data_IF_917586375313
#
_entry.id   IF_917586375313
#
_cell.length_a   1.000
_cell.length_b   1.000
_cell.length_c   1.000
_cell.angle_alpha   90.00
_cell.angle_beta   90.00
_cell.angle_gamma   90.00
#
_symmetry.space_group_name_H-M   'P 1'
#
loop_
_entity.id
_entity.type
_entity.pdbx_description
1 polymer ?
#
# COMPACT_ATOMS: atom_id res chain seq x y z
N UNK A 1 67.55 -27.84 -52.05
CA UNK A 1 67.42 -26.11 -51.68
C UNK A 1 65.53 -26.02 -51.11
N UNK A 2 65.66 -26.30 -50.74
CA UNK A 2 64.45 -25.86 -49.31
C UNK A 2 63.80 -24.65 -48.72
N UNK A 3 62.60 -23.65 -49.44
CA UNK A 3 61.98 -22.80 -49.53
C UNK A 3 61.67 -22.60 -48.31
N UNK A 4 62.35 -21.19 -47.39
CA UNK A 4 62.43 -20.94 -45.97
C UNK A 4 61.65 -19.87 -46.36
N UNK A 5 60.02 -19.92 -46.97
CA UNK A 5 58.76 -19.02 -47.11
C UNK A 5 58.05 -18.97 -46.40
N UNK A 6 57.41 -19.77 -44.76
CA UNK A 6 56.19 -19.89 -44.71
C UNK A 6 56.39 -20.15 -42.97
N UNK A 7 56.31 -19.34 -42.65
CA UNK A 7 56.67 -19.10 -41.03
C UNK A 7 56.22 -17.67 -40.49
N UNK A 8 55.70 -16.80 -41.16
CA UNK A 8 55.26 -15.76 -40.16
C UNK A 8 53.80 -15.02 -40.54
N UNK A 9 53.10 -15.79 -40.51
CA UNK A 9 52.02 -14.92 -40.49
C UNK A 9 50.72 -15.80 -39.48
N UNK A 10 51.25 -16.33 -37.96
CA UNK A 10 50.15 -16.60 -37.06
C UNK A 10 50.37 -16.01 -35.69
N UNK A 11 51.07 -14.79 -35.37
CA UNK A 11 51.18 -14.01 -33.94
C UNK A 11 50.51 -12.74 -34.68
N UNK A 12 49.67 -12.35 -35.05
CA UNK A 12 48.52 -11.01 -35.44
C UNK A 12 47.09 -11.63 -34.21
N UNK A 13 47.03 -12.26 -33.99
CA UNK A 13 45.80 -12.61 -33.28
C UNK A 13 45.13 -12.49 -31.60
N UNK A 14 46.80 -12.36 -31.15
CA UNK A 14 46.29 -13.01 -29.49
C UNK A 14 45.70 -11.30 -28.40
N UNK A 15 46.32 -10.23 -29.48
CA UNK A 15 45.58 -9.15 -28.74
C UNK A 15 43.79 -8.80 -28.88
N UNK A 16 43.63 -8.74 -30.19
CA UNK A 16 42.47 -8.78 -30.54
C UNK A 16 41.12 -9.66 -30.19
N UNK A 17 41.65 -10.45 -29.77
CA UNK A 17 41.18 -11.96 -28.82
C UNK A 17 40.64 -11.21 -27.08
N UNK A 18 41.62 -10.86 -26.91
CA UNK A 18 41.52 -10.69 -25.46
C UNK A 18 40.67 -8.96 -25.47
N UNK A 19 40.99 -8.23 -26.27
CA UNK A 19 40.01 -6.93 -26.49
C UNK A 19 39.08 -6.80 -26.81
N UNK A 20 38.46 -8.16 -27.68
CA UNK A 20 36.67 -8.49 -28.11
C UNK A 20 36.30 -9.31 -26.34
N UNK A 21 36.97 -10.13 -25.94
CA UNK A 21 36.77 -10.91 -24.53
C UNK A 21 36.79 -9.87 -23.51
N UNK A 22 37.19 -8.55 -22.97
CA UNK A 22 36.94 -7.85 -22.32
C UNK A 22 35.92 -7.10 -22.54
N UNK A 23 35.98 -6.56 -23.82
CA UNK A 23 34.44 -5.62 -24.28
C UNK A 23 33.19 -6.43 -24.12
N UNK A 24 33.26 -8.05 -24.52
CA UNK A 24 31.90 -8.36 -23.85
C UNK A 24 31.54 -9.10 -22.49
N UNK A 25 32.83 -8.80 -21.60
CA UNK A 25 32.35 -9.14 -20.00
C UNK A 25 32.09 -7.49 -19.55
N UNK A 26 32.44 -6.26 -20.19
CA UNK A 26 31.56 -5.29 -19.55
C UNK A 26 30.20 -5.29 -20.34
N UNK A 27 30.22 -5.36 -21.45
CA UNK A 27 28.97 -5.40 -22.24
C UNK A 27 27.64 -6.38 -21.30
N UNK A 28 27.65 -7.39 -20.87
CA UNK A 28 27.35 -8.63 -20.06
C UNK A 28 27.01 -8.18 -18.62
N UNK A 29 28.04 -7.52 -18.23
CA UNK A 29 27.29 -6.82 -17.01
C UNK A 29 27.02 -5.40 -16.86
N UNK A 30 26.48 -5.04 -17.96
CA UNK A 30 26.08 -3.38 -17.83
C UNK A 30 24.83 -4.49 -18.35
N UNK A 31 24.71 -5.11 -18.86
CA UNK A 31 23.02 -5.71 -19.54
C UNK A 31 22.41 -6.62 -18.23
N UNK A 32 23.00 -6.91 -17.40
CA UNK A 32 22.78 -7.43 -16.48
C UNK A 32 22.30 -6.55 -15.29
N UNK A 33 23.32 -5.24 -15.29
CA UNK A 33 22.64 -3.98 -14.58
C UNK A 33 21.28 -3.49 -14.56
N UNK A 34 21.22 -3.55 -15.78
CA UNK A 34 20.03 -3.27 -16.54
C UNK A 34 18.54 -3.99 -16.36
N UNK A 35 18.92 -5.45 -16.61
CA UNK A 35 18.05 -6.10 -16.02
C UNK A 35 17.31 -6.32 -14.89
N UNK A 36 18.27 -6.00 -13.98
CA UNK A 36 18.08 -6.15 -12.79
C UNK A 36 17.29 -5.01 -12.15
N UNK A 37 17.54 -3.42 -12.58
CA UNK A 37 16.85 -2.35 -12.23
C UNK A 37 15.78 -2.45 -13.38
N UNK A 38 15.53 -2.75 -14.18
CA UNK A 38 14.02 -2.95 -14.72
C UNK A 38 13.09 -3.87 -13.60
N UNK A 39 14.10 -4.85 -13.53
CA UNK A 39 12.85 -5.99 -12.64
C UNK A 39 12.38 -4.94 -11.52
N UNK A 40 13.55 -4.66 -10.85
CA UNK A 40 13.16 -3.78 -9.28
C UNK A 40 12.52 -2.82 -9.90
N UNK A 41 12.19 -1.78 -11.09
CA UNK A 41 11.22 -0.84 -11.33
C UNK A 41 9.60 -1.75 -11.34
N UNK A 42 10.01 -2.81 -12.31
CA UNK A 42 8.98 -3.54 -12.86
C UNK A 42 8.03 -4.02 -11.60
N UNK A 43 8.72 -4.15 -10.65
CA UNK A 43 7.94 -4.80 -9.59
C UNK A 43 7.80 -3.54 -8.48
N UNK A 44 8.10 -2.40 -8.61
CA UNK A 44 8.04 -1.47 -7.97
C UNK A 44 6.70 -0.85 -8.30
N UNK A 45 6.92 -0.98 -9.70
CA UNK A 45 5.44 -0.29 -10.58
C UNK A 45 3.94 -1.55 -10.08
N UNK A 46 4.59 -2.62 -10.40
CA UNK A 46 3.17 -3.38 -10.05
C UNK A 46 3.00 -4.44 -8.63
N UNK A 47 3.86 -3.95 -7.55
CA UNK A 47 3.65 -3.52 -6.75
C UNK A 47 2.41 -2.35 -6.13
N UNK A 48 2.53 -1.15 -7.16
CA UNK A 48 2.04 -0.03 -6.66
C UNK A 48 0.47 -0.03 -8.09
N UNK A 49 1.19 -1.10 -8.69
CA UNK A 49 -0.79 -1.06 -9.68
C UNK A 49 -1.25 -2.40 -9.21
N UNK A 50 -0.72 -3.01 -8.47
CA UNK A 50 -2.22 -4.02 -7.63
C UNK A 50 -2.92 -3.48 -7.04
N UNK A 51 -3.10 -2.06 -6.30
CA UNK A 51 -3.54 -1.37 -5.78
C UNK A 51 -3.92 -0.42 -6.43
N UNK A 52 -4.21 0.11 -7.69
CA UNK A 52 -4.69 1.24 -8.42
C UNK A 52 -6.29 1.47 -8.18
N UNK A 53 -6.18 1.89 -7.23
CA UNK A 53 -7.77 2.44 -6.60
C UNK A 53 -8.50 3.44 -7.19
N UNK A 54 -8.08 3.67 -8.55
CA UNK A 54 -8.87 4.90 -9.11
C UNK A 54 -10.31 4.77 -9.46
N UNK A 55 -10.74 3.61 -9.14
CA UNK A 55 -12.00 2.86 -9.36
C UNK A 55 -12.54 1.01 -8.10
N UNK A 56 -12.93 1.78 -6.85
CA UNK A 56 -13.05 1.17 -6.44
C UNK A 56 -14.27 -0.16 -7.13
N UNK A 57 -14.11 -1.10 -7.11
CA UNK A 57 -14.60 -1.68 -8.40
C UNK A 57 -16.27 -2.09 -7.62
N UNK A 58 -16.89 -1.88 -8.67
CA UNK A 58 -18.56 -1.67 -8.09
C UNK A 58 -19.21 -2.74 -7.75
N UNK A 59 -18.42 -3.93 -7.95
CA UNK A 59 -19.10 -5.24 -7.25
C UNK A 59 -18.54 -4.99 -5.75
N UNK A 60 -17.51 -4.49 -5.11
CA UNK A 60 -17.01 -3.82 -4.17
C UNK A 60 -18.13 -3.25 -3.16
N UNK A 61 -18.18 -2.15 -3.76
CA UNK A 61 -19.41 -1.06 -3.62
C UNK A 61 -20.59 -1.71 -3.03
N UNK A 62 -21.18 -2.69 -4.09
CA UNK A 62 -22.49 -3.35 -3.69
C UNK A 62 -22.39 -4.12 -2.66
N UNK A 63 -21.20 -4.63 -2.42
CA UNK A 63 -21.03 -5.57 -1.08
C UNK A 63 -21.12 -4.93 0.06
N UNK A 64 -20.07 -3.82 -0.05
CA UNK A 64 -20.45 -2.53 0.92
C UNK A 64 -22.02 -1.93 1.53
N UNK A 65 -22.65 -2.01 0.14
CA UNK A 65 -23.93 -1.14 -0.03
C UNK A 65 -24.68 -2.13 1.21
N UNK A 66 -24.71 -3.43 1.01
CA UNK A 66 -25.24 -4.40 1.61
C UNK A 66 -25.04 -4.30 2.71
N UNK A 67 -24.24 -3.97 3.44
CA UNK A 67 -23.90 -4.17 4.77
C UNK A 67 -24.10 -2.88 5.77
N UNK A 68 -24.56 -1.68 5.06
CA UNK A 68 -25.51 -1.07 5.56
C UNK A 68 -26.94 -1.18 5.66
N UNK A 69 -27.17 -1.15 7.60
CA UNK A 69 -28.21 -1.13 8.12
C UNK A 69 -28.70 -0.23 8.14
N UNK A 70 -29.90 0.06 8.37
CA UNK A 70 -30.66 1.35 8.31
C UNK A 70 -30.38 2.18 9.61
N UNK A 71 -30.03 3.44 9.43
CA UNK A 71 -29.18 4.92 10.43
C UNK A 71 -28.00 4.10 10.75
N UNK A 72 -27.18 3.38 9.26
CA UNK A 72 -25.72 3.48 9.97
C UNK A 72 -24.82 4.62 8.70
N UNK A 73 -23.78 5.17 9.71
CA UNK A 73 -23.19 6.13 9.03
C UNK A 73 -22.12 5.84 8.68
N UNK A 74 -21.56 4.54 9.32
CA UNK A 74 -20.12 3.88 8.84
C UNK A 74 -19.77 2.28 8.80
N UNK A 75 -19.83 2.45 7.39
CA UNK A 75 -19.26 0.69 7.21
C UNK A 75 -18.15 0.29 7.11
N UNK A 76 -17.41 -0.64 7.49
CA UNK A 76 -16.14 -1.29 7.44
C UNK A 76 -15.69 -2.36 6.66
N UNK A 77 -15.39 -2.70 5.90
CA UNK A 77 -15.95 -4.04 4.55
C UNK A 77 -14.68 -4.83 4.75
N UNK A 78 -14.81 -5.36 6.06
CA UNK A 78 -13.98 -6.56 6.80
C UNK A 78 -14.96 -7.50 7.33
N UNK A 79 -14.47 -8.91 7.28
CA UNK A 79 -15.16 -9.70 8.40
C UNK A 79 -14.56 -9.76 9.49
N UNK A 80 -15.74 -9.56 10.65
CA UNK A 80 -15.15 -9.45 11.96
C UNK A 80 -14.51 -8.12 12.01
N UNK A 81 -14.86 -7.38 11.52
CA UNK A 81 -13.29 -6.15 11.57
C UNK A 81 -12.28 -6.27 11.94
N UNK A 82 -12.22 -7.49 11.44
CA UNK A 82 -10.53 -8.25 11.80
C UNK A 82 -9.70 -8.56 10.23
N UNK A 83 -8.50 -7.90 10.39
CA UNK A 83 -7.87 -8.23 8.79
C UNK A 83 -6.76 -9.22 9.19
N UNK A 84 -6.10 -10.17 8.87
CA UNK A 84 -4.92 -10.92 8.69
C UNK A 84 -4.16 -10.46 7.74
N UNK A 85 -3.15 -10.11 8.12
CA UNK A 85 -2.05 -9.49 6.90
C UNK A 85 -0.78 -10.10 7.07
N UNK A 86 -0.19 -10.62 6.33
CA UNK A 86 1.58 -11.01 6.63
C UNK A 86 2.10 -10.18 6.39
N UNK A 87 3.53 -10.33 7.07
CA UNK A 87 4.68 -9.68 7.07
C UNK A 87 5.24 -9.49 5.46
N UNK A 88 5.50 -8.14 5.13
CA UNK A 88 5.99 -7.92 3.43
C UNK A 88 4.63 -7.67 2.86
N UNK A 89 3.10 -8.03 3.04
CA UNK A 89 2.20 -7.55 2.06
C UNK A 89 1.77 -6.22 2.69
N UNK A 90 1.10 -6.03 1.20
CA UNK A 90 0.42 -4.61 1.29
C UNK A 90 -1.40 -5.23 0.86
N UNK A 91 -2.07 -4.64 1.95
CA UNK A 91 -3.42 -4.45 1.95
C UNK A 91 -4.16 -3.26 2.11
N UNK A 92 -6.00 -3.41 1.07
CA UNK A 92 -6.33 -2.12 1.35
C UNK A 92 -7.54 -2.79 1.97
N UNK A 93 -8.20 -1.76 3.11
CA UNK A 93 -9.29 -1.75 4.39
C UNK A 93 -10.23 -0.51 3.65
N UNK A 94 -11.58 -0.98 2.98
CA UNK A 94 -12.30 -0.47 1.97
C UNK A 94 -13.22 0.35 3.08
N UNK A 95 -13.83 1.35 3.04
CA UNK A 95 -14.85 1.62 4.20
C UNK A 95 -15.71 2.90 3.36
N UNK A 96 -16.86 2.86 3.97
CA UNK A 96 -18.11 3.93 3.16
C UNK A 96 -18.66 4.76 4.01
N UNK A 97 -19.15 5.98 4.11
CA UNK A 97 -19.34 6.71 4.96
C UNK A 97 -21.04 7.27 4.29
N UNK A 98 -22.09 7.04 4.93
CA UNK A 98 -23.10 7.34 4.04
C UNK A 98 -23.65 9.07 5.28
N UNK A 99 -24.02 10.27 4.32
CA UNK A 99 -24.14 11.56 5.22
C UNK A 99 -25.83 11.11 5.66
N UNK A 100 -26.83 10.84 6.90
CA UNK A 100 -27.63 10.78 6.86
C UNK A 100 -28.24 12.33 8.04
N UNK A 101 -27.35 13.48 7.70
CA UNK A 101 -27.82 14.42 8.16
C UNK A 101 -29.09 14.99 7.75
N UNK A 102 -30.04 14.97 7.93
CA UNK A 102 -31.67 16.00 7.99
C UNK A 102 -31.28 17.56 7.84
N UNK A 103 -32.31 17.87 7.10
CA UNK A 103 -32.62 19.17 7.23
C UNK A 103 -31.58 20.17 6.66
N UNK A 104 -30.84 20.12 5.94
CA UNK A 104 -29.45 20.30 5.32
C UNK A 104 -29.34 20.70 4.16
N UNK A 105 -29.61 21.46 3.08
CA UNK A 105 -29.23 22.12 1.87
C UNK A 105 -28.08 21.63 1.01
N UNK A 106 -27.43 21.05 0.53
CA UNK A 106 -26.57 20.98 -0.83
C UNK A 106 -25.34 20.00 0.15
N UNK A 107 -24.70 19.50 -0.34
CA UNK A 107 -23.85 18.52 -0.05
C UNK A 107 -23.00 19.59 1.09
N UNK A 108 -22.83 18.58 1.99
CA UNK A 108 -21.49 18.50 3.06
C UNK A 108 -19.82 17.52 2.48
N UNK A 109 -19.24 18.33 3.28
CA UNK A 109 -17.86 18.03 3.17
C UNK A 109 -17.38 17.00 4.79
N UNK A 110 -17.34 15.92 4.62
CA UNK A 110 -16.79 15.04 5.83
C UNK A 110 -15.22 14.68 5.64
N UNK A 111 -14.42 14.98 6.40
CA UNK A 111 -13.57 15.02 7.02
C UNK A 111 -13.13 13.54 7.53
N UNK A 112 -12.21 12.77 7.57
CA UNK A 112 -12.03 11.98 8.53
C UNK A 112 -10.37 11.92 8.47
N UNK A 113 -10.21 10.98 9.61
CA UNK A 113 -8.64 10.64 9.85
C UNK A 113 -8.24 9.03 10.86
N UNK A 114 -7.64 8.38 10.21
CA UNK A 114 -7.21 7.26 10.62
C UNK A 114 -6.07 7.30 11.77
N UNK A 115 -6.05 6.54 12.50
CA UNK A 115 -5.49 6.65 13.62
C UNK A 115 -5.38 5.50 14.86
N UNK A 116 -4.31 5.40 15.21
CA UNK A 116 -3.91 3.94 16.05
C UNK A 116 -5.02 4.40 17.38
N UNK A 117 -5.81 3.18 17.49
CA UNK A 117 -6.77 3.07 19.05
C UNK A 117 -6.16 2.12 20.28
N UNK A 118 -4.90 2.75 20.35
CA UNK A 118 -4.29 1.80 21.32
C UNK A 118 -3.31 2.57 21.88
N UNK A 119 -2.99 2.44 23.71
CA UNK A 119 -2.09 3.16 23.93
C UNK A 119 -0.75 3.12 24.14
N UNK A 120 -0.06 3.88 24.00
CA UNK A 120 1.38 3.49 23.91
C UNK A 120 2.19 2.74 24.79
N UNK A 121 1.71 2.40 25.68
CA UNK A 121 1.88 1.00 26.27
C UNK A 121 1.76 0.24 26.83
N UNK A 122 0.42 -0.08 25.89
CA UNK A 122 -0.32 -1.13 25.30
C UNK A 122 0.38 -1.61 24.18
N UNK A 123 0.55 -0.74 23.50
CA UNK A 123 1.29 -1.33 22.38
C UNK A 123 2.26 -1.57 22.21
N UNK A 124 3.54 -1.43 22.88
CA UNK A 124 4.38 -1.55 23.21
C UNK A 124 4.85 -3.39 23.49
N UNK A 125 3.90 -3.17 25.16
CA UNK A 125 3.75 -4.58 25.36
C UNK A 125 3.48 -5.35 24.47
N UNK A 126 2.43 -5.40 23.56
CA UNK A 126 1.80 -6.55 22.67
C UNK A 126 2.78 -6.90 21.31
N UNK A 127 3.12 -5.91 21.12
CA UNK A 127 4.06 -5.44 19.71
C UNK A 127 5.53 -5.44 19.94
N UNK A 128 6.13 -5.87 21.14
CA UNK A 128 7.45 -6.04 21.16
C UNK A 128 8.21 -4.79 20.74
N UNK A 129 7.63 -3.64 21.52
CA UNK A 129 8.72 -2.37 21.27
C UNK A 129 8.16 -1.58 20.60
N UNK A 130 7.07 -1.79 19.70
CA UNK A 130 7.13 -0.88 18.43
C UNK A 130 6.12 0.56 18.74
N UNK A 131 6.72 1.53 18.29
CA UNK A 131 6.14 2.94 18.61
C UNK A 131 4.72 3.07 17.95
N UNK A 132 3.84 4.23 18.21
CA UNK A 132 2.80 4.76 17.51
C UNK A 132 3.20 4.97 15.79
N UNK A 133 4.61 5.59 16.52
CA UNK A 133 5.02 6.34 15.13
C UNK A 133 5.01 5.59 13.98
N UNK A 134 5.69 4.03 14.49
CA UNK A 134 5.98 3.21 13.59
C UNK A 134 4.58 2.48 13.04
N UNK A 135 3.76 2.44 13.84
CA UNK A 135 2.59 1.53 13.66
C UNK A 135 1.52 2.61 13.01
N UNK A 136 1.82 4.01 12.68
CA UNK A 136 1.29 4.56 12.02
C UNK A 136 1.84 4.57 10.47
N UNK A 137 3.21 4.88 10.55
CA UNK A 137 3.99 4.48 9.21
C UNK A 137 3.74 2.91 8.04
N UNK A 138 2.82 1.99 8.81
CA UNK A 138 2.18 1.51 8.35
C UNK A 138 0.93 1.65 7.24
N UNK A 139 0.68 3.01 7.48
CA UNK A 139 -0.69 3.08 6.08
C UNK A 139 0.07 4.41 5.26
N UNK A 140 0.11 3.57 4.24
CA UNK A 140 0.95 4.15 3.11
C UNK A 140 -0.44 5.05 2.43
N UNK A 141 -1.40 4.83 2.45
CA UNK A 141 -2.41 5.69 1.76
C UNK A 141 -3.84 5.65 2.18
N UNK A 142 -4.13 6.91 2.68
CA UNK A 142 -6.03 7.20 2.80
C UNK A 142 -5.75 7.31 4.29
N UNK A 143 -4.51 7.75 5.08
CA UNK A 143 -5.11 7.98 6.62
C UNK A 143 -5.33 9.06 7.19
N UNK A 144 -5.72 10.65 5.89
CA UNK A 144 -7.16 11.74 6.32
C UNK A 144 -7.19 11.88 4.35
N UNK A 145 -8.55 12.15 4.36
CA UNK A 145 -8.83 12.87 3.67
C UNK A 145 -10.36 13.47 3.54
N UNK A 146 -11.00 13.85 2.57
CA UNK A 146 -12.52 14.21 2.71
C UNK A 146 -13.37 14.18 1.65
N UNK A 147 -14.49 13.85 1.78
CA UNK A 147 -15.86 13.42 0.74
C UNK A 147 -16.67 14.40 1.15
N UNK A 148 -17.40 14.66 -0.08
CA UNK A 148 -18.05 15.81 -0.51
C UNK A 148 -19.43 15.10 -0.80
N UNK A 149 -20.60 14.61 0.21
CA UNK A 149 -21.63 13.94 -0.23
C UNK A 149 -23.08 14.79 0.14
N UNK A 150 -23.69 14.98 -0.90
CA UNK A 150 -25.28 14.91 -1.04
C UNK A 150 -25.67 14.38 0.55
N UNK A 151 -27.13 15.16 0.95
CA UNK A 151 -27.75 13.93 2.06
C UNK A 151 -28.24 12.68 1.21
N UNK A 152 -28.09 11.95 2.57
CA UNK A 152 -28.41 10.23 1.74
C UNK A 152 -27.49 9.61 0.76
N UNK A 153 -26.65 10.38 0.20
CA UNK A 153 -25.18 9.66 -0.69
C UNK A 153 -23.99 8.64 0.20
N UNK A 154 -23.72 7.79 0.17
CA UNK A 154 -22.64 7.55 0.24
C UNK A 154 -21.33 7.57 -0.57
N UNK A 155 -20.30 7.94 0.09
CA UNK A 155 -19.09 8.32 -0.13
C UNK A 155 -18.32 7.18 0.27
N UNK A 156 -17.54 6.13 -0.60
CA UNK A 156 -16.07 5.28 -0.68
C UNK A 156 -14.81 5.69 -0.56
N UNK A 157 -14.10 5.23 0.32
CA UNK A 157 -12.70 5.21 0.21
C UNK A 157 -11.67 4.09 0.74
N UNK A 158 -10.31 4.07 0.83
CA UNK A 158 -9.48 2.94 0.95
C UNK A 158 -8.38 3.04 1.61
N UNK A 159 -7.75 2.56 2.82
CA UNK A 159 -6.87 2.51 3.53
C UNK A 159 -6.04 1.82 2.80
N UNK A 160 -4.83 1.77 3.02
CA UNK A 160 -3.68 1.43 2.51
C UNK A 160 -2.40 0.88 3.29
N UNK A 161 -2.62 -0.10 3.99
CA UNK A 161 -1.58 -0.64 4.46
C UNK A 161 -0.55 -1.35 4.00
N UNK A 162 0.91 -1.04 4.58
CA UNK A 162 2.20 -1.76 4.01
C UNK A 162 2.61 -2.78 5.00
N UNK A 163 2.90 -3.60 5.61
CA UNK A 163 3.55 -4.35 6.57
C UNK A 163 5.04 -4.65 5.86
N UNK A 164 5.84 -3.79 6.78
CA UNK A 164 7.36 -4.60 6.60
C UNK A 164 7.83 -5.89 7.05
N UNK A 165 9.15 -6.68 6.29
CA UNK A 165 8.89 -8.12 6.69
C UNK A 165 9.86 -8.10 8.02
N UNK A 166 10.35 -7.16 8.54
CA UNK A 166 10.58 -7.30 10.25
C UNK A 166 9.48 -6.64 11.48
N UNK A 167 7.96 -6.54 10.63
CA UNK A 167 7.37 -6.05 11.55
C UNK A 167 7.19 -7.57 12.55
N UNK A 168 6.69 -6.68 13.66
CA UNK A 168 6.10 -7.53 14.98
C UNK A 168 4.97 -7.91 14.74
N UNK A 169 5.13 -10.13 15.34
CA UNK A 169 3.94 -10.53 14.90
C UNK A 169 2.65 -9.88 16.36
N UNK A 170 1.91 -9.45 15.85
CA UNK A 170 1.00 -8.98 16.88
C UNK A 170 -0.59 -8.28 16.41
N UNK A 171 -1.64 -7.72 16.87
CA UNK A 171 -2.47 -6.98 16.59
C UNK A 171 -2.51 -5.61 16.97
N UNK A 172 -2.94 -4.67 15.58
CA UNK A 172 -2.99 -3.49 15.98
C UNK A 172 -4.30 -2.95 15.85
N UNK A 173 -4.61 -2.36 16.96
CA UNK A 173 -5.93 -1.58 16.55
C UNK A 173 -6.07 0.37 16.36
N UNK A 174 -7.06 0.15 15.08
CA UNK A 174 -6.95 1.29 14.19
C UNK A 174 -8.25 1.59 14.57
N UNK A 175 -8.69 3.23 14.57
CA UNK A 175 -9.92 3.47 13.75
C UNK A 175 -9.68 4.81 13.11
N UNK A 176 -11.18 4.82 12.49
CA UNK A 176 -11.30 5.55 11.49
C UNK A 176 -12.43 6.84 11.88
N UNK A 177 -11.95 8.05 12.24
CA UNK A 177 -12.44 9.04 12.82
C UNK A 177 -13.37 9.96 11.50
N UNK A 178 -14.33 10.28 11.38
CA UNK A 178 -14.88 11.25 10.47
C UNK A 178 -15.43 12.10 11.50
N UNK A 179 -15.28 13.63 11.05
CA UNK A 179 -15.73 14.74 11.61
C UNK A 179 -17.23 15.41 10.99
N UNK A 180 -17.96 15.73 11.96
CA UNK A 180 -19.49 15.96 12.14
C UNK A 180 -18.93 17.33 10.77
N UNK A 181 -19.42 17.78 9.81
CA UNK A 181 -19.49 18.20 8.46
C UNK A 181 -20.07 19.97 9.24
N UNK A 182 -21.04 19.62 10.08
CA UNK A 182 -21.75 21.08 10.63
C UNK A 182 -21.39 21.11 12.13
N UNK A 183 -21.19 20.31 12.92
CA UNK A 183 -20.33 20.99 13.99
C UNK A 183 -18.85 19.98 14.61
N UNK A 184 -17.49 20.74 13.71
CA UNK A 184 -16.62 20.39 13.37
C UNK A 184 -15.44 20.12 15.09
N UNK A 185 -16.19 20.05 15.85
CA UNK A 185 -15.41 20.38 17.32
C UNK A 185 -16.34 18.44 17.63
N UNK A 186 -17.24 18.26 16.85
CA UNK A 186 -17.55 17.05 17.20
C UNK A 186 -17.07 15.71 16.39
N UNK A 187 -17.49 14.33 16.47
CA UNK A 187 -17.26 13.52 15.54
C UNK A 187 -18.73 13.09 15.50
N UNK A 188 -18.96 13.01 13.97
CA UNK A 188 -20.34 12.20 13.04
C UNK A 188 -19.96 10.85 13.67
N UNK A 189 -19.36 9.98 12.79
CA UNK A 189 -19.02 8.78 13.53
C UNK A 189 -17.59 8.27 13.66
N UNK A 190 -17.64 7.42 14.69
CA UNK A 190 -16.06 6.49 14.46
C UNK A 190 -16.32 5.08 14.80
N UNK A 191 -15.27 4.41 14.02
CA UNK A 191 -15.02 2.56 14.09
C UNK A 191 -13.98 2.19 13.99
N UNK A 192 -13.67 1.40 14.86
CA UNK A 192 -12.65 0.51 15.11
C UNK A 192 -12.33 -0.81 14.02
N UNK A 193 -11.20 -1.31 13.57
CA UNK A 193 -10.91 -2.21 13.43
C UNK A 193 -9.44 -2.59 13.75
N UNK A 194 -8.81 -4.16 13.67
CA UNK A 194 -7.88 -4.80 13.88
C UNK A 194 -7.20 -5.37 12.81
N UNK A 195 -6.04 -4.79 12.70
CA UNK A 195 -5.06 -5.37 12.04
C UNK A 195 -4.28 -6.43 12.75
N UNK A 196 -4.37 -7.91 12.55
CA UNK A 196 -3.37 -8.39 12.92
C UNK A 196 -2.34 -9.35 11.87
N UNK A 197 -1.14 -9.06 12.09
CA UNK A 197 0.27 -9.13 11.70
C UNK A 197 0.68 -10.82 11.89
N UNK A 198 0.34 -11.59 10.69
CA UNK A 198 1.03 -12.96 11.01
C UNK A 198 2.69 -12.97 10.12
N UNK A 199 3.23 -13.83 10.40
CA UNK A 199 4.18 -14.52 9.52
C UNK A 199 3.95 -15.45 8.39
#
# INVERSE_FOLDING_TARGET
>A
MINKKAVKVCLYNKKAAMELSMSTIVILVLAMSMLILGLVLIKTIFSGAKYNVETMNTKVQNEINKLFVEDEKMVIYLADQKLDIKQGEDWGVAFAIKNLIENVMGSKKFDYEVAINMDSVELKNSCGGLSIKEAESYIKAGKSSSMSLNPGETGYDIIRFSIPEGAPLCFIRYSITVKDPVTPSSNYVSRNFDINIKA
#
